data_IF_899416261488
#
_entry.id   IF_899416261488
#
_cell.length_a   1.000
_cell.length_b   1.000
_cell.length_c   1.000
_cell.angle_alpha   90.00
_cell.angle_beta   90.00
_cell.angle_gamma   90.00
#
_symmetry.space_group_name_H-M   'P 1'
#
loop_
_entity.id
_entity.type
_entity.pdbx_description
1 polymer ?
#
# COMPACT_ATOMS: atom_id res chain seq x y z
N UNK A 1 11.88 -3.44 -7.31
CA UNK A 1 10.85 -3.27 -6.53
C UNK A 1 8.99 -4.25 -7.10
N UNK A 2 8.59 -5.21 -6.73
CA UNK A 2 7.33 -5.54 -7.14
C UNK A 2 6.09 -3.94 -6.92
N UNK A 3 5.33 -4.08 -7.50
CA UNK A 3 3.40 -3.42 -6.77
C UNK A 3 3.39 -4.02 -6.06
N UNK A 4 3.12 -5.25 -5.92
CA UNK A 4 2.92 -6.51 -5.45
C UNK A 4 3.54 -5.89 -3.65
N UNK A 5 4.85 -6.52 -3.41
CA UNK A 5 6.08 -5.99 -2.62
C UNK A 5 5.39 -4.48 -2.15
N UNK A 6 5.13 -3.15 -3.08
CA UNK A 6 4.90 -1.91 -2.31
C UNK A 6 3.18 -2.07 -1.75
N UNK A 7 2.57 -2.75 -2.03
CA UNK A 7 1.38 -2.77 -1.56
C UNK A 7 1.71 -3.53 0.17
N UNK A 8 2.18 -4.61 -0.23
CA UNK A 8 2.00 -5.28 0.99
C UNK A 8 2.98 -4.56 2.23
N UNK A 9 4.03 -3.81 1.87
CA UNK A 9 4.52 -3.02 2.59
C UNK A 9 3.64 -1.41 3.22
N UNK A 10 2.81 -1.31 2.33
CA UNK A 10 1.84 0.40 2.86
C UNK A 10 1.48 0.25 3.99
N UNK A 11 0.92 -0.63 5.09
CA UNK A 11 0.60 -0.55 6.17
C UNK A 11 2.02 -0.35 7.58
N UNK A 12 2.76 -1.00 6.87
CA UNK A 12 4.27 -1.02 7.57
C UNK A 12 4.65 0.10 7.48
N UNK A 13 4.64 1.15 6.39
CA UNK A 13 5.05 2.26 6.04
C UNK A 13 4.10 3.37 6.46
N UNK A 14 2.60 3.22 6.91
CA UNK A 14 2.27 4.51 7.48
C UNK A 14 2.44 4.09 8.94
N UNK A 15 2.78 2.79 9.47
CA UNK A 15 3.12 3.09 11.06
C UNK A 15 4.46 3.64 11.36
N UNK A 16 5.49 3.20 10.61
CA UNK A 16 6.72 3.98 10.49
C UNK A 16 6.43 5.49 10.29
N UNK A 17 5.81 5.90 9.62
CA UNK A 17 5.65 7.17 9.09
C UNK A 17 5.12 7.98 10.02
N UNK A 18 4.07 7.64 11.30
CA UNK A 18 3.18 7.86 12.26
C UNK A 18 4.50 8.13 13.44
N UNK A 19 5.61 6.97 13.78
CA UNK A 19 6.50 6.88 14.81
C UNK A 19 7.46 8.15 14.23
N UNK A 20 7.90 7.90 13.19
CA UNK A 20 8.81 8.54 12.32
C UNK A 20 8.43 9.71 13.02
N UNK A 21 7.32 10.72 12.66
CA UNK A 21 6.78 12.21 12.86
C UNK A 21 7.03 12.57 14.32
N UNK A 22 6.57 10.98 15.46
CA UNK A 22 6.43 11.28 16.42
C UNK A 22 7.75 11.48 17.13
N UNK A 23 8.32 10.83 17.08
CA UNK A 23 10.34 10.61 17.13
C UNK A 23 10.75 12.45 16.74
N UNK A 24 10.09 13.13 15.47
CA UNK A 24 10.56 14.11 15.01
C UNK A 24 10.49 15.60 16.20
N UNK A 25 9.15 15.44 16.65
CA UNK A 25 8.19 16.58 17.58
C UNK A 25 9.29 16.11 18.63
N UNK A 26 9.64 14.91 19.21
CA UNK A 26 10.23 15.21 20.85
C UNK A 26 11.89 15.07 20.35
N UNK A 27 12.63 15.64 19.52
CA UNK A 27 13.67 15.91 18.94
C UNK A 27 13.95 17.49 18.93
N UNK A 28 15.23 17.64 19.08
CA UNK A 28 15.83 18.67 18.96
C UNK A 28 17.23 18.67 17.70
N UNK A 29 18.11 19.14 16.87
CA UNK A 29 18.92 19.53 16.30
C UNK A 29 19.00 18.26 15.32
N UNK A 30 20.40 17.98 14.72
CA UNK A 30 21.28 17.50 13.62
C UNK A 30 20.06 15.84 13.19
N UNK A 31 19.73 15.24 14.13
CA UNK A 31 18.84 14.23 14.25
C UNK A 31 17.20 14.05 13.71
N UNK A 32 16.94 15.29 13.26
CA UNK A 32 15.98 15.59 13.14
C UNK A 32 15.75 15.61 11.14
N UNK A 33 16.87 16.28 10.92
CA UNK A 33 16.98 16.31 9.42
C UNK A 33 16.91 14.91 8.53
N UNK A 34 17.67 14.33 9.20
CA UNK A 34 17.56 12.35 9.09
C UNK A 34 16.13 11.74 8.82
N UNK A 35 15.69 12.10 9.93
CA UNK A 35 14.16 11.94 10.08
C UNK A 35 13.53 12.47 9.10
N UNK A 36 13.64 13.59 9.11
CA UNK A 36 12.69 14.12 7.90
C UNK A 36 12.66 13.81 6.75
N UNK A 37 13.89 13.57 6.10
CA UNK A 37 13.88 12.66 4.91
C UNK A 37 13.22 11.36 5.04
N UNK A 38 13.61 10.97 6.19
CA UNK A 38 12.58 9.14 5.97
C UNK A 38 11.22 9.62 5.92
N UNK A 39 10.45 10.99 6.63
CA UNK A 39 9.52 11.03 6.78
C UNK A 39 8.81 11.36 5.48
N UNK A 40 9.69 12.25 4.54
CA UNK A 40 9.55 12.71 3.29
C UNK A 40 9.32 11.39 2.15
N UNK A 41 9.47 10.16 2.63
CA UNK A 41 10.38 9.17 1.43
C UNK A 41 9.38 8.54 2.23
N UNK A 42 8.41 8.12 3.49
CA UNK A 42 7.29 7.49 3.27
C UNK A 42 6.29 7.92 2.96
N UNK A 43 6.07 8.68 3.54
CA UNK A 43 5.16 9.96 2.83
C UNK A 43 4.45 9.78 1.54
N UNK A 44 5.60 9.92 0.50
CA UNK A 44 5.69 9.47 -1.03
C UNK A 44 5.54 7.86 -1.22
N UNK A 45 5.92 7.37 -0.44
CA UNK A 45 5.40 5.89 -0.34
C UNK A 45 3.92 5.51 -0.30
N UNK A 46 3.73 6.40 1.07
CA UNK A 46 1.80 6.11 0.88
C UNK A 46 1.08 6.76 -0.04
N UNK A 47 1.55 8.00 -0.41
CA UNK A 47 0.36 8.90 -1.28
C UNK A 47 0.60 8.09 -2.73
N UNK A 48 1.38 6.89 -2.82
CA UNK A 48 1.85 6.49 -4.24
C UNK A 48 1.04 5.33 -4.36
N UNK A 49 1.08 4.93 -3.23
CA UNK A 49 -0.02 3.67 -2.62
C UNK A 49 -1.32 4.10 -2.98
N UNK A 50 -1.56 4.99 -2.01
CA UNK A 50 -3.00 5.90 -2.25
C UNK A 50 -4.15 6.03 -3.45
N UNK A 51 -2.82 6.42 -4.38
CA UNK A 51 -3.32 7.22 -6.05
C UNK A 51 -2.99 6.05 -6.53
N UNK A 52 -2.48 4.61 -6.34
CA UNK A 52 -2.32 3.50 -7.13
C UNK A 52 -3.98 2.61 -6.95
N UNK A 53 -4.24 2.68 -5.33
CA UNK A 53 -5.42 2.30 -5.14
C UNK A 53 -7.07 3.13 -5.68
N UNK A 54 -6.79 4.24 -5.93
CA UNK A 54 -7.99 4.74 -6.40
C UNK A 54 -8.44 4.50 -7.73
N UNK A 55 -7.67 3.90 -8.53
CA UNK A 55 -7.78 3.27 -10.08
C UNK A 55 -8.47 1.80 -9.81
N UNK A 56 -8.32 1.18 -8.39
CA UNK A 56 -9.41 0.00 -8.25
C UNK A 56 -10.83 0.40 -8.16
N UNK A 57 -11.64 -0.65 -8.32
CA UNK A 57 -12.90 -0.81 -8.01
C UNK A 57 -13.30 -0.86 -6.41
N UNK A 58 -14.42 -0.65 -5.81
CA UNK A 58 -14.61 -0.62 -4.56
C UNK A 58 -14.43 -2.01 -4.02
N UNK A 59 -14.94 -3.07 -4.79
CA UNK A 59 -14.46 -4.29 -4.28
C UNK A 59 -13.21 -4.85 -4.26
N UNK A 60 -12.49 -4.67 -5.68
CA UNK A 60 -11.05 -4.81 -5.35
C UNK A 60 -10.20 -3.95 -4.50
N UNK A 61 -10.41 -2.51 -4.29
CA UNK A 61 -9.93 -2.17 -3.57
C UNK A 61 -9.68 -2.48 -1.66
N UNK A 62 -10.92 -3.39 -1.36
CA UNK A 62 -11.51 -4.23 -0.29
C UNK A 62 -10.78 -5.91 -0.39
N UNK A 63 -10.52 -6.16 -1.80
CA UNK A 63 -9.82 -7.28 -1.40
C UNK A 63 -8.40 -7.24 -1.35
N UNK A 64 -7.75 -6.22 -2.30
CA UNK A 64 -6.70 -5.73 -2.02
C UNK A 64 -6.40 -5.36 -0.11
N UNK A 65 -7.48 -4.70 0.67
CA UNK A 65 -6.81 -4.27 1.90
C UNK A 65 -7.09 -5.09 2.79
N UNK A 66 -7.70 -6.34 2.55
CA UNK A 66 -7.87 -7.44 3.44
C UNK A 66 -6.77 -8.66 3.13
N UNK A 67 -6.23 -8.33 2.07
CA UNK A 67 -5.40 -9.06 1.79
C UNK A 67 -3.68 -8.77 2.52
N UNK A 68 -3.72 -7.38 2.34
CA UNK A 68 -2.68 -6.53 3.00
C UNK A 68 -2.50 -6.93 4.53
N UNK A 69 -3.89 -6.91 5.19
CA UNK A 69 -4.23 -7.05 6.64
C UNK A 69 -4.10 -8.71 6.68
N UNK A 70 -2.96 -9.11 6.04
CA UNK A 70 -2.53 -10.73 6.09
C UNK A 70 -3.89 -12.00 6.02
N UNK A 71 -4.88 -11.20 5.77
CA UNK A 71 -6.29 -12.24 5.81
C UNK A 71 -6.08 -13.28 4.38
N UNK A 72 -6.72 -14.60 5.03
CA UNK A 72 -6.17 -16.03 3.99
C UNK A 72 -6.89 -15.68 2.65
N UNK A 73 -6.61 -16.11 1.78
CA UNK A 73 -8.27 -16.49 0.11
C UNK A 73 -9.27 -16.80 0.77
N UNK A 74 -9.23 -18.01 1.96
CA UNK A 74 -10.56 -18.71 2.21
C UNK A 74 -11.60 -17.21 3.39
N UNK A 75 -10.61 -16.66 4.18
CA UNK A 75 -11.43 -15.42 4.91
C UNK A 75 -11.83 -14.40 4.18
N UNK A 76 -10.77 -13.90 3.07
CA UNK A 76 -11.54 -13.05 2.25
C UNK A 76 -12.50 -13.68 1.14
N UNK A 77 -12.41 -14.67 1.12
CA UNK A 77 -13.75 -15.04 0.22
C UNK A 77 -15.07 -15.36 0.91
N UNK A 78 -14.99 -15.60 2.34
CA UNK A 78 -15.88 -15.57 3.44
C UNK A 78 -16.25 -14.36 3.15
N UNK A 79 -15.79 -13.12 3.51
CA UNK A 79 -16.39 -11.89 3.93
C UNK A 79 -16.69 -11.26 2.82
N UNK A 80 -16.26 -11.48 1.50
CA UNK A 80 -16.56 -10.85 0.00
C UNK A 80 -17.45 -11.88 -0.29
N UNK A 81 -18.03 -12.53 0.26
CA UNK A 81 -19.69 -13.69 -0.12
C UNK A 81 -19.04 -14.07 -1.90
N UNK A 82 -17.57 -14.77 -2.05
CA UNK A 82 -17.06 -15.00 -3.02
C UNK A 82 -16.45 -16.18 -3.07
N UNK A 83 -16.29 -16.96 -4.16
CA UNK A 83 -15.87 -18.28 -4.08
C UNK A 83 -14.13 -18.06 -4.04
N UNK A 84 -13.16 -18.71 -3.61
CA UNK A 84 -11.86 -18.12 -3.37
C UNK A 84 -11.15 -17.95 -4.97
N UNK A 85 -11.69 -18.80 -5.81
CA UNK A 85 -10.59 -18.94 -7.00
C UNK A 85 -11.34 -17.46 -8.02
N UNK A 86 -12.34 -16.69 -7.37
CA UNK A 86 -12.77 -15.85 -7.63
C UNK A 86 -11.94 -14.14 -7.21
N UNK A 87 -11.38 -14.51 -5.94
CA UNK A 87 -10.57 -13.52 -4.82
C UNK A 87 -8.97 -13.07 -5.73
N UNK A 88 -8.86 -14.79 -5.09
CA UNK A 88 -7.69 -14.89 -6.30
C UNK A 88 -7.22 -14.03 -7.36
N UNK A 89 -8.30 -14.50 -8.52
CA UNK A 89 -8.41 -13.86 -10.16
C UNK A 89 -8.53 -12.27 -9.90
N UNK A 90 -8.93 -11.33 -9.05
CA UNK A 90 -9.52 -10.47 -8.97
C UNK A 90 -8.20 -9.48 -8.66
N UNK A 91 -7.63 -10.25 -7.05
CA UNK A 91 -5.92 -9.58 -6.82
C UNK A 91 -5.23 -9.53 -7.75
N UNK A 92 -5.12 -10.55 -8.32
CA UNK A 92 -3.56 -10.73 -9.60
C UNK A 92 -4.14 -10.05 -10.73
N UNK A 93 -5.20 -9.56 -11.10
CA UNK A 93 -5.48 -9.10 -12.76
C UNK A 93 -6.27 -7.29 -11.72
N UNK A 94 -5.81 -7.20 -10.62
CA UNK A 94 -5.58 -5.88 -9.95
C UNK A 94 -4.07 -5.52 -10.39
N UNK A 95 -3.11 -6.38 -9.66
CA UNK A 95 -1.82 -5.62 -10.00
C UNK A 95 -1.13 -5.58 -11.39
N UNK A 96 -1.74 -6.74 -12.22
CA UNK A 96 -1.21 -6.76 -13.51
C UNK A 96 -1.67 -4.98 -14.08
N UNK A 97 -2.53 -4.65 -13.70
CA UNK A 97 -3.19 -3.49 -14.64
C UNK A 97 -2.55 -1.98 -13.75
N UNK A 98 -2.53 -2.12 -12.31
CA UNK A 98 -1.76 -1.10 -11.31
C UNK A 98 -0.48 -1.07 -12.20
N UNK A 99 0.25 -2.28 -12.39
CA UNK A 99 2.09 -1.85 -12.50
C UNK A 99 1.86 -1.43 -14.21
N UNK A 100 0.82 -1.33 -15.20
CA UNK A 100 1.00 -0.87 -16.20
C UNK A 100 0.77 0.70 -15.98
N UNK A 101 -0.44 1.03 -14.76
CA UNK A 101 -0.23 2.32 -14.62
C UNK A 101 1.03 2.86 -13.79
N UNK A 102 1.40 2.63 -13.18
CA UNK A 102 3.22 3.10 -12.12
C UNK A 102 3.96 3.09 -13.61
N UNK A 103 4.06 1.96 -14.50
CA UNK A 103 4.71 2.19 -15.63
C UNK A 103 4.23 3.62 -16.50
N UNK A 104 3.16 3.87 -16.33
CA UNK A 104 2.75 5.30 -17.50
C UNK A 104 3.22 6.14 -16.52
N UNK A 105 3.07 6.35 -15.42
CA UNK A 105 3.17 7.53 -14.19
C UNK A 105 4.74 7.66 -14.26
N UNK A 106 5.65 6.68 -14.05
CA UNK A 106 7.45 7.22 -13.74
C UNK A 106 7.80 7.30 -15.41
N UNK A 107 6.71 7.22 -16.51
CA UNK A 107 7.36 7.82 -17.99
C UNK A 107 6.99 9.23 -18.18
N UNK A 108 6.45 9.59 -17.71
CA UNK A 108 5.61 11.47 -17.43
C UNK A 108 6.51 12.15 -16.37
#
# INVERSE_FOLDING_TARGET
MSTQSIFESYYDNKTAFILVNWEIKEKDGFEVSLLQKRSDWLLAHIEFVDKLLSYCSEEEKKIIELRMQKMSWAGIASVMLMNVRTVQKKHDQVFKRLEKVKQSIQKN
#
